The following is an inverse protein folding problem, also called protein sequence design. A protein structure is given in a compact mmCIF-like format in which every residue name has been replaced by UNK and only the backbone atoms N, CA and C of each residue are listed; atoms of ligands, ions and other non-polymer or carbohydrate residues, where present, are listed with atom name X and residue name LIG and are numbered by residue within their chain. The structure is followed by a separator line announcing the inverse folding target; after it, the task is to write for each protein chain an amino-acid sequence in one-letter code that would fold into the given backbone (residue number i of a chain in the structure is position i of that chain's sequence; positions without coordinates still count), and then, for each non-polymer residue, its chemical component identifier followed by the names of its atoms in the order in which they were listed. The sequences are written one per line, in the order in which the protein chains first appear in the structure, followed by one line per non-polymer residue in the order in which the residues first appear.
data_IF_039091471002
#
_entry.id   IF_039091471002
#
_cell.length_a   1.000
_cell.length_b   1.000
_cell.length_c   1.000
_cell.angle_alpha   90.00
_cell.angle_beta   90.00
_cell.angle_gamma   90.00
#
_symmetry.space_group_name_H-M   'P 1'
#
loop_
_entity.id
_entity.type
_entity.pdbx_description
1 polymer ?
#
# COMPACT_ATOMS: atom_id res chain seq x y z
N UNK A 1 -12.87 9.31 24.27
CA UNK A 1 -12.59 10.59 23.63
C UNK A 1 -12.61 10.44 21.98
N UNK A 2 -14.21 10.71 21.11
CA UNK A 2 -14.01 10.37 19.66
C UNK A 2 -12.78 10.94 19.37
N UNK A 3 -11.23 10.91 18.89
CA UNK A 3 -10.89 11.25 17.59
C UNK A 3 -11.30 12.16 16.31
N UNK A 4 -11.70 13.17 16.07
CA UNK A 4 -12.27 13.61 14.96
C UNK A 4 -11.70 13.06 13.67
N UNK A 5 -12.49 12.25 12.87
CA UNK A 5 -11.04 12.04 11.48
C UNK A 5 -10.29 12.90 11.12
N UNK A 6 -8.97 13.10 10.89
CA UNK A 6 -7.97 13.79 10.38
C UNK A 6 -7.31 13.14 9.14
N UNK A 7 -7.67 14.32 8.58
CA UNK A 7 -7.09 14.43 6.72
C UNK A 7 -5.97 14.65 6.30
N UNK A 8 -5.31 14.12 5.71
CA UNK A 8 -3.61 14.72 5.20
C UNK A 8 -3.66 14.54 3.93
N UNK A 9 -2.53 15.42 3.30
CA UNK A 9 -2.36 15.49 2.03
C UNK A 9 -0.99 15.19 1.51
N UNK A 10 -1.04 13.91 0.65
CA UNK A 10 0.71 14.33 0.69
C UNK A 10 1.08 15.00 -0.76
N UNK A 11 1.69 15.98 -0.79
CA UNK A 11 2.11 16.81 -1.68
C UNK A 11 3.01 15.83 -2.72
N UNK A 12 3.11 16.73 -3.60
CA UNK A 12 3.72 16.18 -4.70
C UNK A 12 5.44 15.84 -4.34
N UNK A 13 6.35 16.41 -3.34
CA UNK A 13 7.52 16.12 -2.68
C UNK A 13 7.16 14.94 -1.62
N UNK A 14 6.60 14.69 -1.62
CA UNK A 14 6.40 13.81 -0.61
C UNK A 14 5.85 13.74 1.22
N UNK A 15 5.88 15.29 1.46
CA UNK A 15 5.30 15.40 2.32
C UNK A 15 3.98 15.62 3.01
N UNK A 16 3.55 15.65 3.73
CA UNK A 16 2.36 15.50 4.46
C UNK A 16 2.02 16.77 4.80
N UNK A 17 0.57 17.22 4.64
CA UNK A 17 0.14 18.41 4.98
C UNK A 17 -1.32 18.40 5.64
N UNK A 18 -2.01 19.09 6.43
CA UNK A 18 -3.05 19.25 6.80
C UNK A 18 -4.18 19.32 5.54
N UNK A 19 -5.22 18.65 5.17
CA UNK A 19 -6.25 18.79 4.40
C UNK A 19 -7.23 20.20 4.81
N UNK A 20 -7.23 20.83 4.21
CA UNK A 20 -8.08 22.09 3.98
C UNK A 20 -8.71 22.48 2.64
N UNK A 21 -10.26 22.77 2.71
CA UNK A 21 -10.95 22.57 1.83
C UNK A 21 -10.99 24.11 1.06
N UNK A 22 -10.48 25.48 1.66
CA UNK A 22 -9.99 26.30 1.60
C UNK A 22 -9.01 26.88 0.38
N UNK A 23 -8.26 25.38 0.49
CA UNK A 23 -6.99 25.35 -0.71
C UNK A 23 -7.25 25.17 -2.61
N UNK A 24 -8.65 24.26 -2.15
CA UNK A 24 -9.35 23.45 -3.01
C UNK A 24 -10.14 25.15 -4.10
N UNK A 25 -11.41 25.61 -2.92
CA UNK A 25 -11.99 26.73 -3.15
C UNK A 25 -11.47 27.65 -3.48
N UNK A 26 -9.98 28.17 -3.67
CA UNK A 26 -9.02 29.38 -3.80
C UNK A 26 -9.07 28.41 -5.45
N UNK A 27 -8.38 26.91 -5.50
CA UNK A 27 -7.51 26.73 -6.64
C UNK A 27 -8.99 26.84 -7.80
N UNK A 28 -10.02 26.17 -7.37
CA UNK A 28 -11.60 26.89 -8.42
C UNK A 28 -11.70 28.23 -8.58
N UNK A 29 -11.88 28.83 -7.98
CA UNK A 29 -11.83 30.55 -7.73
C UNK A 29 -10.88 30.86 -9.31
N UNK A 30 -9.96 30.67 -9.08
CA UNK A 30 -8.47 30.80 -10.12
C UNK A 30 -9.43 30.65 -11.23
N UNK A 31 -9.64 28.91 -11.56
CA UNK A 31 -10.13 28.53 -12.78
C UNK A 31 -11.29 29.50 -13.61
N UNK A 32 -12.37 30.01 -12.43
CA UNK A 32 -13.36 30.45 -12.77
C UNK A 32 -12.97 32.11 -13.42
N UNK A 33 -12.62 32.65 -12.39
CA UNK A 33 -11.51 33.79 -13.10
C UNK A 33 -10.75 33.98 -14.35
N UNK A 34 -10.32 32.84 -14.42
CA UNK A 34 -9.39 33.05 -15.79
C UNK A 34 -9.89 32.83 -17.03
N UNK A 35 -11.51 32.17 -16.44
CA UNK A 35 -12.25 31.49 -17.60
C UNK A 35 -13.35 32.82 -18.29
N UNK A 36 -13.69 33.58 -16.92
CA UNK A 36 -14.87 34.22 -17.33
C UNK A 36 -14.19 35.69 -17.32
N UNK A 37 -12.97 36.03 -17.07
CA UNK A 37 -12.22 37.54 -16.98
C UNK A 37 -12.39 38.31 -15.91
N UNK A 38 -12.18 39.51 -15.95
CA UNK A 38 -11.92 40.41 -14.09
C UNK A 38 -12.99 40.58 -13.60
N UNK A 39 -14.11 40.47 -14.44
CA UNK A 39 -16.07 40.55 -13.85
C UNK A 39 -16.34 39.35 -13.30
N UNK A 40 -15.59 38.60 -13.09
CA UNK A 40 -15.60 37.01 -11.94
C UNK A 40 -15.52 37.39 -10.68
N UNK A 41 -14.56 38.27 -10.46
CA UNK A 41 -13.48 38.63 -9.52
C UNK A 41 -14.14 38.57 -8.21
N UNK A 42 -15.31 39.56 -8.38
CA UNK A 42 -16.59 40.13 -7.98
C UNK A 42 -17.77 39.36 -7.47
N UNK A 43 -18.12 38.56 -8.59
CA UNK A 43 -18.88 37.68 -8.81
C UNK A 43 -19.59 36.85 -7.45
N UNK A 44 -20.66 37.20 -6.94
CA UNK A 44 -21.63 36.12 -6.34
C UNK A 44 -21.83 34.70 -6.75
N UNK A 45 -22.07 34.48 -7.91
CA UNK A 45 -22.38 33.21 -9.09
C UNK A 45 -20.65 32.80 -8.77
N UNK A 46 -19.82 33.39 -8.92
CA UNK A 46 -18.65 32.61 -9.19
C UNK A 46 -18.18 32.01 -7.33
N UNK A 47 -18.28 32.58 -6.48
CA UNK A 47 -18.26 32.57 -5.04
C UNK A 47 -18.90 31.19 -4.83
N UNK A 48 -20.60 31.36 -5.41
CA UNK A 48 -21.18 30.75 -4.76
C UNK A 48 -21.05 29.30 -5.77
N UNK A 49 -20.29 29.15 -6.96
CA UNK A 49 -20.09 27.97 -7.43
C UNK A 49 -18.91 27.24 -7.01
N UNK A 50 -17.82 27.98 -6.64
CA UNK A 50 -16.36 27.84 -6.09
C UNK A 50 -16.31 27.02 -4.97
N UNK A 51 -17.69 27.68 -3.67
CA UNK A 51 -18.05 26.66 -2.78
C UNK A 51 -19.13 25.33 -2.55
N UNK A 52 -20.07 25.44 -3.74
CA UNK A 52 -20.69 24.00 -3.66
C UNK A 52 -19.68 22.90 -5.01
N UNK A 53 -18.83 23.48 -5.84
CA UNK A 53 -17.61 22.27 -6.12
C UNK A 53 -16.83 22.23 -5.12
N UNK A 54 -16.10 22.75 -4.58
CA UNK A 54 -15.52 22.51 -2.71
C UNK A 54 -16.06 21.49 -1.95
N UNK A 55 -17.76 22.23 -1.82
CA UNK A 55 -18.49 21.05 -1.35
C UNK A 55 -18.72 19.51 -1.43
N UNK A 56 -18.73 18.96 -3.20
CA UNK A 56 -18.85 18.39 -3.70
C UNK A 56 -17.50 17.59 -3.80
N UNK A 57 -16.50 17.79 -3.89
CA UNK A 57 -15.50 17.26 -3.82
C UNK A 57 -14.89 16.81 -2.64
N UNK A 58 -15.00 17.88 -1.78
CA UNK A 58 -14.71 17.21 0.30
C UNK A 58 -15.64 16.29 0.06
N UNK A 59 -17.06 16.38 -0.01
CA UNK A 59 -17.87 14.87 0.33
C UNK A 59 -17.28 13.81 -0.44
N UNK A 60 -16.78 13.99 -1.87
CA UNK A 60 -16.64 12.72 -2.27
C UNK A 60 -15.36 11.87 -1.96
N UNK A 61 -14.26 12.75 -1.52
CA UNK A 61 -13.29 12.01 -0.57
C UNK A 61 -13.82 11.95 0.51
N UNK A 62 -14.59 12.31 1.38
CA UNK A 62 -14.88 11.88 2.92
C UNK A 62 -15.69 10.63 2.79
N UNK A 63 -16.57 10.45 1.92
CA UNK A 63 -17.13 9.18 1.59
C UNK A 63 -15.65 7.86 1.29
N UNK A 64 -15.00 8.04 0.28
CA UNK A 64 -13.97 7.43 0.14
C UNK A 64 -12.94 6.82 1.22
N UNK A 65 -12.74 7.75 2.36
CA UNK A 65 -12.04 7.65 3.61
C UNK A 65 -12.95 7.93 4.67
N UNK A 66 -13.87 7.31 5.51
CA UNK A 66 -14.71 7.65 6.47
C UNK A 66 -14.35 8.26 7.77
N UNK A 67 -12.78 7.34 8.07
CA UNK A 67 -12.40 7.09 9.19
C UNK A 67 -11.22 8.31 9.52
N UNK A 68 -11.10 9.16 8.10
CA UNK A 68 -9.49 9.64 8.30
C UNK A 68 -8.74 8.66 7.17
N UNK A 69 -7.99 9.71 6.79
CA UNK A 69 -6.83 9.33 6.01
C UNK A 69 -5.87 10.12 5.07
N UNK A 70 -4.94 9.57 4.42
CA UNK A 70 -4.37 10.33 3.44
C UNK A 70 -4.87 10.79 2.13
N UNK A 71 -4.87 11.76 1.38
CA UNK A 71 -4.86 11.43 0.00
C UNK A 71 -3.96 12.45 -1.01
N UNK A 72 -3.66 11.29 -1.98
CA UNK A 72 -3.02 12.42 -2.83
C UNK A 72 -3.18 13.39 -3.98
N UNK A 73 -2.45 14.80 -3.91
CA UNK A 73 -2.68 16.04 -4.25
C UNK A 73 -2.79 15.59 -5.60
N UNK A 74 -2.99 14.85 -6.34
CA UNK A 74 -4.11 14.30 -7.49
C UNK A 74 -4.99 13.67 -7.17
N UNK A 75 -5.26 12.77 -6.44
CA UNK A 75 -6.62 12.71 -6.27
C UNK A 75 -7.50 13.86 -6.05
N UNK A 76 -7.14 14.51 -5.36
CA UNK A 76 -7.83 16.02 -5.22
C UNK A 76 -8.07 16.75 -6.44
N UNK A 77 -7.00 16.74 -7.27
CA UNK A 77 -7.08 17.64 -8.34
C UNK A 77 -8.33 16.87 -9.60
N UNK A 78 -8.08 15.08 -9.43
CA UNK A 78 -8.96 14.63 -10.91
C UNK A 78 -10.54 14.58 -9.92
N UNK A 79 -10.68 15.01 -8.60
CA UNK A 79 -12.32 15.23 -7.98
C UNK A 79 -12.90 16.15 -8.15
N UNK A 80 -12.15 17.56 -8.29
CA UNK A 80 -12.22 18.79 -8.67
C UNK A 80 -12.39 18.82 -10.31
N UNK A 81 -12.17 18.23 -11.31
CA UNK A 81 -12.25 18.07 -12.63
C UNK A 81 -13.45 17.44 -12.51
N UNK A 82 -13.64 16.16 -12.22
CA UNK A 82 -14.66 15.33 -12.26
C UNK A 82 -16.06 16.33 -11.64
N UNK A 83 -16.16 16.97 -10.34
CA UNK A 83 -16.91 17.73 -10.28
C UNK A 83 -17.45 19.15 -10.75
N UNK A 84 -16.39 19.49 -11.65
CA UNK A 84 -16.53 20.62 -12.78
C UNK A 84 -17.07 20.20 -14.03
N UNK A 85 -16.86 19.10 -14.56
CA UNK A 85 -17.90 18.34 -15.57
C UNK A 85 -18.96 17.71 -14.94
N UNK A 86 -19.50 17.07 -13.75
CA UNK A 86 -20.44 16.77 -13.42
C UNK A 86 -21.27 18.41 -13.52
N UNK A 87 -20.89 19.49 -12.88
CA UNK A 87 -21.91 20.69 -12.68
C UNK A 87 -22.15 21.29 -14.03
N UNK A 88 -21.96 20.56 -15.37
CA UNK A 88 -21.51 21.19 -16.57
C UNK A 88 -20.99 22.16 -17.31
N UNK A 89 -20.12 22.49 -16.42
CA UNK A 89 -19.12 23.87 -16.47
C UNK A 89 -17.86 23.74 -17.19
N UNK A 90 -18.13 23.01 -18.46
CA UNK A 90 -16.92 22.35 -19.33
C UNK A 90 -16.10 23.33 -20.03
N UNK A 91 -16.07 24.63 -19.66
CA UNK A 91 -15.48 25.58 -19.96
C UNK A 91 -14.35 25.56 -18.83
N UNK A 92 -14.83 25.73 -18.07
CA UNK A 92 -13.92 26.34 -17.00
C UNK A 92 -12.96 24.94 -16.23
N UNK A 93 -13.90 23.76 -16.29
CA UNK A 93 -13.36 22.32 -16.34
C UNK A 93 -11.70 22.22 -17.46
N UNK A 94 -11.69 22.77 -18.51
CA UNK A 94 -11.00 22.41 -19.59
C UNK A 94 -10.08 23.93 -19.28
N UNK A 95 -10.01 24.82 -18.64
CA UNK A 95 -9.50 25.84 -18.22
C UNK A 95 -8.50 25.20 -16.75
N UNK A 96 -8.76 24.70 -16.12
CA UNK A 96 -8.71 24.38 -14.61
C UNK A 96 -7.24 22.89 -14.97
N UNK A 97 -7.67 22.25 -16.19
CA UNK A 97 -6.79 21.16 -16.57
C UNK A 97 -5.56 21.76 -17.16
N UNK A 98 -5.88 22.49 -18.11
CA UNK A 98 -4.59 23.60 -19.02
C UNK A 98 -3.81 24.41 -17.88
N UNK A 99 -4.59 25.24 -17.04
CA UNK A 99 -3.88 25.40 -15.65
C UNK A 99 -2.92 24.98 -14.75
N UNK A 100 -3.51 23.44 -14.59
CA UNK A 100 -2.93 22.20 -13.94
C UNK A 100 -1.76 21.81 -14.69
N UNK A 101 -1.72 21.69 -15.51
CA UNK A 101 -0.62 21.33 -17.27
C UNK A 101 0.75 22.32 -17.12
N UNK A 102 0.25 23.42 -17.54
CA UNK A 102 0.81 24.65 -17.31
C UNK A 102 1.40 24.73 -16.09
N UNK A 103 1.25 24.76 -15.34
CA UNK A 103 2.20 24.69 -13.90
C UNK A 103 3.08 23.47 -13.68
N UNK A 104 2.60 21.87 -14.20
CA UNK A 104 3.41 21.12 -13.69
C UNK A 104 4.58 20.76 -15.06
N UNK A 105 4.45 21.50 -16.23
CA UNK A 105 5.29 22.21 -17.34
C UNK A 105 6.64 23.02 -16.47
N UNK A 106 5.94 24.46 -16.46
CA UNK A 106 6.87 25.09 -15.45
C UNK A 106 7.48 24.83 -14.18
N UNK A 107 6.94 23.76 -13.48
CA UNK A 107 7.56 23.20 -12.47
C UNK A 107 8.76 22.02 -13.20
N UNK A 108 8.46 21.30 -14.11
CA UNK A 108 9.45 20.22 -14.99
C UNK A 108 10.67 21.52 -15.39
N UNK A 109 10.10 22.47 -16.08
CA UNK A 109 11.40 23.41 -16.53
C UNK A 109 12.00 23.54 -15.86
N UNK A 110 11.33 24.87 -14.51
CA UNK A 110 12.26 25.29 -13.56
C UNK A 110 13.52 24.09 -12.88
N UNK A 111 12.98 22.71 -12.51
CA UNK A 111 13.78 21.48 -11.98
C UNK A 111 14.65 21.35 -13.51
N UNK A 112 14.45 21.24 -14.47
CA UNK A 112 15.79 21.32 -15.58
C UNK A 112 16.65 22.37 -15.46
N UNK A 113 16.01 23.47 -15.44
CA UNK A 113 16.81 24.47 -15.40
C UNK A 113 18.26 24.67 -14.18
N UNK A 114 17.62 24.66 -13.17
CA UNK A 114 18.47 24.25 -11.88
C UNK A 114 19.05 22.89 -11.40
N UNK A 115 19.44 22.12 -12.57
CA UNK A 115 19.96 21.22 -12.05
C UNK A 115 18.29 20.38 -11.46
N UNK A 116 18.50 19.12 -12.08
CA UNK A 116 17.06 18.10 -11.15
C UNK A 116 17.44 18.02 -9.67
N UNK A 117 15.91 19.03 -8.82
CA UNK A 117 16.44 18.87 -7.71
C UNK A 117 16.29 17.05 -7.14
N UNK A 118 17.47 16.47 -6.71
CA UNK A 118 17.68 15.21 -5.94
C UNK A 118 16.40 15.12 -5.15
N UNK A 119 15.70 13.79 -5.69
CA UNK A 119 14.34 13.68 -5.21
C UNK A 119 14.11 13.44 -3.77
N UNK A 120 13.57 14.20 -3.16
CA UNK A 120 13.71 14.59 -1.69
C UNK A 120 13.77 12.96 -1.30
N UNK A 121 14.95 12.71 -0.60
CA UNK A 121 14.80 10.96 0.43
C UNK A 121 13.75 10.99 1.01
N UNK A 122 12.75 9.78 0.77
CA UNK A 122 11.51 9.48 1.81
C UNK A 122 12.23 8.74 3.21
N UNK A 123 12.04 9.14 3.80
CA UNK A 123 12.42 8.01 5.04
C UNK A 123 11.14 7.14 5.62
N UNK A 124 11.26 5.92 5.38
CA UNK A 124 10.48 5.34 6.50
C UNK A 124 10.39 4.98 7.82
N UNK A 125 9.36 4.92 8.42
CA UNK A 125 9.86 5.10 10.19
C UNK A 125 8.99 3.17 10.37
N UNK A 126 10.43 2.81 10.78
CA UNK A 126 10.35 0.97 11.52
C UNK A 126 9.75 1.12 12.50
N UNK A 127 9.52 -0.39 12.67
CA UNK A 127 8.51 -0.93 13.97
C UNK A 127 9.51 -0.27 15.04
N UNK A 128 10.63 -0.22 15.27
CA UNK A 128 11.19 0.21 16.33
C UNK A 128 11.56 1.70 16.50
N UNK A 129 10.53 2.31 15.50
CA UNK A 129 10.16 4.05 15.68
C UNK A 129 11.14 4.57 14.99
N UNK A 130 12.43 4.23 14.45
CA UNK A 130 13.59 4.61 13.70
C UNK A 130 12.86 5.20 12.29
N UNK A 131 13.55 5.97 11.86
CA UNK A 131 13.29 6.48 10.49
C UNK A 131 14.51 6.60 9.26
N UNK A 132 14.28 5.95 8.68
CA UNK A 132 15.49 4.80 7.91
C UNK A 132 15.34 5.95 6.54
N UNK A 133 16.50 5.89 5.35
CA UNK A 133 15.68 6.35 3.69
C UNK A 133 14.98 5.13 3.46
N UNK A 134 13.91 5.38 2.59
CA UNK A 134 13.56 4.30 1.82
C UNK A 134 14.37 3.41 0.76
N UNK A 135 13.95 2.37 1.02
CA UNK A 135 15.34 1.07 0.34
C UNK A 135 14.58 1.00 -0.89
N UNK A 136 15.41 1.62 -2.07
CA UNK A 136 14.63 1.16 -3.43
C UNK A 136 15.07 0.47 -4.14
N UNK A 137 16.68 -0.16 -3.30
CA UNK A 137 17.14 -1.51 -3.83
C UNK A 137 16.36 -2.37 -3.86
N UNK A 138 15.84 -3.15 -2.30
CA UNK A 138 14.77 -4.03 -1.58
C UNK A 138 14.13 -4.20 -2.34
N UNK A 139 13.03 -2.59 -2.65
CA UNK A 139 11.76 -2.59 -3.41
C UNK A 139 11.58 -3.24 -5.05
N UNK A 140 12.83 -3.04 -5.71
CA UNK A 140 12.92 -3.67 -6.75
C UNK A 140 13.17 -5.05 -7.07
N UNK A 141 14.27 -5.56 -5.62
CA UNK A 141 14.19 -6.83 -5.56
C UNK A 141 13.00 -7.91 -5.38
N UNK A 142 12.57 -7.30 -4.66
CA UNK A 142 11.01 -7.52 -4.26
C UNK A 142 9.58 -7.59 -5.48
N UNK A 143 9.84 -6.89 -5.94
CA UNK A 143 8.80 -6.82 -7.11
C UNK A 143 9.58 -7.72 -8.44
N UNK A 144 11.00 -7.74 -8.45
CA UNK A 144 11.60 -8.83 -9.45
C UNK A 144 11.18 -10.08 -9.15
N UNK A 145 11.32 -10.33 -7.46
CA UNK A 145 10.83 -11.50 -6.95
C UNK A 145 9.43 -11.75 -7.31
N UNK A 146 8.24 -10.90 -7.25
CA UNK A 146 7.24 -11.35 -7.83
C UNK A 146 6.37 -11.43 -8.73
N UNK A 147 7.22 -11.37 -9.70
CA UNK A 147 6.89 -10.91 -11.20
C UNK A 147 7.81 -12.24 -11.86
N UNK A 148 8.51 -12.92 -11.32
CA UNK A 148 9.42 -14.06 -11.78
C UNK A 148 8.77 -15.82 -12.12
N UNK A 149 8.75 -15.45 -13.51
CA UNK A 149 7.95 -16.67 -14.08
C UNK A 149 6.56 -16.35 -14.54
N UNK A 150 5.87 -15.04 -14.56
CA UNK A 150 4.56 -14.68 -15.17
C UNK A 150 4.91 -13.66 -16.54
N UNK A 151 4.09 -14.31 -17.17
CA UNK A 151 4.04 -13.59 -18.73
C UNK A 151 2.57 -12.41 -18.92
N UNK A 152 2.83 -11.76 -19.37
CA UNK A 152 1.86 -10.79 -19.42
C UNK A 152 1.94 -9.37 -18.62
N UNK A 153 2.81 -9.92 -17.17
CA UNK A 153 2.59 -8.30 -15.95
C UNK A 153 4.01 -7.76 -15.64
N UNK A 154 3.88 -6.64 -15.84
CA UNK A 154 5.47 -5.81 -15.44
C UNK A 154 5.36 -4.90 -14.32
N UNK A 155 6.60 -4.77 -14.22
CA UNK A 155 7.19 -3.95 -12.78
C UNK A 155 6.17 -2.27 -12.84
N UNK A 156 6.58 -1.71 -13.81
CA UNK A 156 6.55 -0.44 -14.14
C UNK A 156 4.95 0.11 -13.54
N UNK A 157 3.67 -0.83 -14.14
CA UNK A 157 2.35 -0.12 -13.81
C UNK A 157 2.62 0.29 -11.94
N UNK A 158 2.89 -1.05 -11.28
CA UNK A 158 3.01 -1.60 -9.48
C UNK A 158 4.07 -0.23 -8.99
N UNK A 159 5.11 0.03 -9.63
CA UNK A 159 6.12 1.40 -8.83
C UNK A 159 5.26 2.68 -8.99
N UNK A 160 4.35 2.53 -10.43
CA UNK A 160 3.41 4.07 -10.64
C UNK A 160 2.23 4.13 -9.77
N UNK A 161 1.89 3.05 -9.24
CA UNK A 161 1.02 2.84 -8.15
C UNK A 161 1.85 3.28 -6.42
N UNK A 162 2.95 2.82 -6.53
CA UNK A 162 3.67 2.89 -5.05
C UNK A 162 3.72 3.91 -4.92
N UNK A 163 4.65 4.86 -5.90
CA UNK A 163 5.21 6.04 -5.93
C UNK A 163 4.01 7.28 -5.79
N UNK A 164 2.86 6.78 -6.28
CA UNK A 164 1.87 7.58 -5.85
C UNK A 164 1.71 7.87 -4.62
N UNK A 165 1.55 6.55 -4.19
CA UNK A 165 1.48 6.08 -2.39
C UNK A 165 1.60 6.67 -1.75
N UNK A 166 3.57 6.61 -1.50
CA UNK A 166 4.79 6.89 -1.12
C UNK A 166 4.66 8.45 -0.37
N UNK A 167 5.02 8.91 0.73
CA UNK A 167 5.06 10.40 1.47
C UNK A 167 6.39 9.71 2.49
N UNK A 168 6.56 10.92 3.06
CA UNK A 168 7.86 10.89 4.08
C UNK A 168 7.45 10.84 5.07
N UNK A 169 8.14 10.24 6.22
CA UNK A 169 7.93 9.30 7.18
C UNK A 169 6.82 8.46 7.51
N UNK A 170 5.99 7.88 6.35
CA UNK A 170 5.34 6.46 5.78
C UNK A 170 5.97 5.28 7.34
N UNK A 171 4.98 4.50 7.41
CA UNK A 171 5.45 3.06 8.16
C UNK A 171 5.95 2.55 7.35
N UNK A 172 6.66 1.56 8.09
CA UNK A 172 6.68 0.26 7.37
C UNK A 172 5.77 -0.69 6.89
N UNK A 173 4.93 -0.75 7.92
CA UNK A 173 3.38 -1.30 7.64
C UNK A 173 2.88 -0.51 6.38
N UNK A 174 2.28 0.50 6.84
CA UNK A 174 1.55 1.47 5.61
C UNK A 174 2.17 1.37 4.56
N UNK A 175 3.86 1.54 4.02
CA UNK A 175 4.68 1.00 2.89
C UNK A 175 4.03 -0.14 2.35
N UNK A 176 4.05 -1.47 3.38
CA UNK A 176 3.75 -3.09 2.69
C UNK A 176 2.11 -2.71 2.34
N UNK A 177 1.40 -1.97 2.67
CA UNK A 177 -0.10 -2.50 2.43
C UNK A 177 -0.43 -1.82 1.13
N UNK A 178 0.77 -0.34 0.72
CA UNK A 178 0.20 0.52 -0.50
C UNK A 178 1.22 -0.43 -1.05
N UNK A 179 2.17 -1.31 -1.04
CA UNK A 179 2.60 -1.84 -2.46
C UNK A 179 1.53 -3.04 -2.65
N UNK A 180 1.18 -3.60 -1.97
CA UNK A 180 0.08 -4.37 -2.35
C UNK A 180 -1.15 -4.45 -2.62
N UNK A 181 -2.10 -3.19 -1.99
CA UNK A 181 -2.68 -2.21 -2.93
C UNK A 181 -2.36 -1.80 -4.10
N UNK A 182 -1.03 -1.23 -5.03
CA UNK A 182 -0.53 -1.42 -6.21
C UNK A 182 -0.88 -2.39 -7.38
N UNK A 183 0.00 -3.77 -6.51
CA UNK A 183 -0.50 -4.47 -7.84
C UNK A 183 -1.99 -4.70 -7.49
N UNK A 184 -2.82 -4.95 -6.12
CA UNK A 184 -4.16 -5.73 -6.35
C UNK A 184 -5.28 -4.73 -7.11
N UNK A 185 -4.61 -3.21 -7.42
CA UNK A 185 -5.72 -2.82 -8.17
C UNK A 185 -5.86 -2.38 -9.79
N UNK A 186 -4.61 -3.44 -10.36
CA UNK A 186 -3.87 -4.00 -11.49
C UNK A 186 -4.68 -5.52 -11.98
N UNK A 187 -5.41 -5.85 -11.06
CA UNK A 187 -6.28 -7.41 -11.12
C UNK A 187 -7.64 -7.20 -12.29
N UNK A 188 -8.05 -5.89 -12.12
CA UNK A 188 -9.22 -5.87 -12.90
C UNK A 188 -8.75 -5.82 -14.76
N UNK A 189 -7.55 -5.29 -14.52
CA UNK A 189 -6.52 -4.84 -16.21
C UNK A 189 -6.38 -5.86 -16.81
N UNK A 190 -5.56 -6.54 -15.84
CA UNK A 190 -4.78 -8.11 -16.17
C UNK A 190 -4.88 -9.29 -15.13
N UNK A 191 -5.24 -9.92 -14.94
CA UNK A 191 -5.72 -10.81 -14.01
C UNK A 191 -4.19 -11.87 -13.39
N UNK A 192 -3.40 -11.67 -14.10
CA UNK A 192 -2.19 -12.10 -13.70
C UNK A 192 -1.23 -11.33 -12.35
N UNK A 193 -1.71 -10.45 -12.49
CA UNK A 193 -1.42 -9.29 -11.27
C UNK A 193 -1.89 -10.00 -9.70
N UNK A 194 -3.07 -10.79 -9.96
CA UNK A 194 -3.41 -11.54 -8.66
C UNK A 194 -2.17 -12.31 -8.15
N UNK A 195 -1.74 -12.96 -8.88
CA UNK A 195 -0.01 -13.49 -8.63
C UNK A 195 0.80 -12.73 -7.59
N UNK A 196 1.36 -11.32 -8.67
CA UNK A 196 2.32 -10.64 -7.87
C UNK A 196 1.40 -10.05 -6.64
N UNK A 197 0.35 -9.38 -6.79
CA UNK A 197 0.10 -9.05 -5.45
C UNK A 197 -0.22 -10.29 -4.09
N UNK A 198 -0.17 -11.70 -4.36
CA UNK A 198 -0.65 -12.34 -3.53
C UNK A 198 1.32 -12.17 -3.26
N UNK A 199 2.22 -12.39 -4.00
CA UNK A 199 4.09 -12.75 -3.84
C UNK A 199 4.22 -11.82 -2.84
N UNK A 200 3.42 -10.31 -2.93
CA UNK A 200 3.64 -8.86 -2.37
C UNK A 200 3.58 -9.30 -0.57
N UNK A 201 1.82 -9.78 -0.85
CA UNK A 201 1.52 -10.30 0.57
C UNK A 201 2.50 -11.49 0.95
N UNK A 202 2.89 -12.05 0.66
CA UNK A 202 3.24 -13.08 1.06
C UNK A 202 4.68 -12.40 1.35
N UNK A 203 5.35 -11.53 1.09
CA UNK A 203 6.44 -10.91 1.51
C UNK A 203 6.55 -10.14 2.58
N UNK A 204 5.36 -9.31 2.81
CA UNK A 204 4.75 -8.77 4.25
C UNK A 204 4.57 -9.99 5.33
N UNK A 205 3.81 -10.89 4.96
CA UNK A 205 3.73 -12.53 5.92
C UNK A 205 4.79 -12.93 6.18
N UNK A 206 6.00 -13.11 5.63
CA UNK A 206 7.85 -13.56 6.06
C UNK A 206 7.83 -12.55 6.84
N UNK A 207 8.60 -11.61 6.45
CA UNK A 207 8.42 -10.66 7.14
C UNK A 207 8.25 -10.47 8.91
N UNK A 208 6.66 -10.77 9.00
CA UNK A 208 5.80 -10.61 10.21
C UNK A 208 6.17 -11.58 11.24
N UNK A 209 5.99 -12.59 10.04
CA UNK A 209 6.44 -14.26 10.88
C UNK A 209 7.65 -14.29 11.54
N UNK A 210 8.44 -14.39 10.41
CA UNK A 210 10.22 -14.12 10.91
C UNK A 210 10.59 -13.58 11.89
N UNK A 211 10.11 -11.98 12.25
CA UNK A 211 10.33 -11.28 12.94
C UNK A 211 10.01 -11.80 14.27
N UNK A 212 8.75 -11.78 14.59
CA UNK A 212 8.12 -12.60 15.58
C UNK A 212 8.29 -13.62 16.39
N UNK A 213 8.53 -14.87 15.49
CA UNK A 213 9.57 -16.00 15.78
C UNK A 213 10.81 -15.66 16.40
N UNK A 214 11.85 -15.16 16.07
CA UNK A 214 12.72 -14.89 15.90
C UNK A 214 13.44 -13.34 17.08
N UNK A 215 12.46 -12.79 17.05
CA UNK A 215 12.57 -11.48 17.64
C UNK A 215 13.36 -10.45 17.68
N UNK A 216 13.33 -10.45 15.92
CA UNK A 216 14.61 -9.57 15.86
C UNK A 216 14.05 -9.31 14.36
N UNK A 217 14.18 -8.16 13.56
CA UNK A 217 13.90 -7.85 12.29
C UNK A 217 14.21 -8.51 11.19
N UNK A 218 13.96 -9.73 10.86
CA UNK A 218 14.32 -10.23 9.55
C UNK A 218 13.32 -10.17 8.15
N UNK A 219 13.92 -9.82 7.00
CA UNK A 219 13.77 -9.71 5.96
C UNK A 219 14.23 -10.72 4.73
N UNK A 220 13.86 -12.07 4.52
CA UNK A 220 14.25 -13.32 3.75
C UNK A 220 13.56 -13.02 2.72
N UNK A 221 14.04 -13.10 1.25
CA UNK A 221 13.34 -13.45 -0.13
C UNK A 221 12.94 -14.58 0.32
N UNK A 222 12.14 -14.87 -1.11
CA UNK A 222 11.09 -16.38 -1.56
C UNK A 222 12.44 -17.55 -0.86
N UNK A 223 13.55 -17.30 -1.85
CA UNK A 223 14.90 -18.11 -2.18
C UNK A 223 15.41 -18.32 -1.01
N UNK A 224 15.97 -17.57 -0.40
CA UNK A 224 16.49 -17.42 1.54
C UNK A 224 15.64 -18.11 2.21
N UNK A 225 14.45 -17.86 2.26
CA UNK A 225 13.56 -18.67 3.43
C UNK A 225 13.46 -20.36 2.77
N UNK A 226 13.59 -20.46 1.66
CA UNK A 226 13.45 -22.09 1.12
C UNK A 226 14.34 -22.86 1.62
N UNK A 227 15.47 -22.24 2.06
CA UNK A 227 16.38 -23.35 2.90
C UNK A 227 16.01 -22.91 4.71
N UNK A 228 15.38 -22.35 4.77
CA UNK A 228 15.24 -22.29 6.16
C UNK A 228 13.98 -22.65 6.55
N UNK A 229 12.70 -23.17 5.42
CA UNK A 229 11.23 -23.42 5.83
C UNK A 229 10.94 -24.38 7.06
N UNK A 230 12.13 -25.51 6.74
CA UNK A 230 12.32 -26.86 8.16
C UNK A 230 12.39 -26.38 9.32
N UNK A 231 13.28 -25.38 9.38
CA UNK A 231 13.57 -24.82 10.71
C UNK A 231 12.60 -23.99 11.03
N UNK A 232 12.04 -22.81 10.34
CA UNK A 232 10.79 -22.16 10.73
C UNK A 232 10.10 -23.10 11.10
N UNK A 233 9.30 -24.06 10.74
CA UNK A 233 8.39 -24.89 10.93
C UNK A 233 8.49 -25.13 12.39
N UNK A 234 9.51 -25.53 13.07
CA UNK A 234 9.91 -26.01 13.87
C UNK A 234 9.68 -24.75 15.29
N UNK A 235 10.51 -23.43 14.58
CA UNK A 235 10.00 -22.29 15.50
C UNK A 235 8.78 -22.00 15.34
N UNK A 236 7.79 -22.11 14.77
CA UNK A 236 6.36 -22.10 15.04
C UNK A 236 5.51 -22.70 15.59
N UNK A 237 5.99 -24.11 15.51
CA UNK A 237 5.54 -25.12 16.89
C UNK A 237 5.78 -24.82 17.90
N UNK A 238 7.12 -24.60 18.63
CA UNK A 238 7.39 -24.06 19.23
C UNK A 238 6.78 -22.86 19.78
N UNK A 239 7.25 -22.02 19.73
CA UNK A 239 6.37 -20.58 19.56
C UNK A 239 5.04 -20.73 19.55
N UNK A 240 4.49 -21.63 19.02
CA UNK A 240 2.91 -21.44 18.63
C UNK A 240 2.24 -22.84 20.10
N UNK A 241 3.20 -23.29 20.64
CA UNK A 241 2.50 -24.21 22.23
C UNK A 241 2.85 -23.10 23.04
N UNK A 242 4.20 -22.27 23.12
CA UNK A 242 4.41 -21.70 24.60
C UNK A 242 3.51 -20.70 24.46
N UNK A 243 2.87 -20.19 23.28
CA UNK A 243 1.80 -19.05 23.41
C UNK A 243 0.69 -19.84 23.81
N UNK A 244 -0.15 -21.00 24.26
CA UNK A 244 -1.37 -21.93 24.11
C UNK A 244 -1.84 -21.93 22.64
N UNK A 245 -1.04 -21.50 21.66
CA UNK A 245 -1.96 -20.98 20.67
C UNK A 245 -2.11 -22.60 19.46
N UNK A 246 -1.23 -23.32 20.18
CA UNK A 246 -1.03 -24.84 19.72
C UNK A 246 -1.37 -25.54 20.94
N UNK A 247 -1.21 -27.25 20.24
CA UNK A 247 -1.34 -28.40 21.37
C UNK A 247 0.21 -28.56 21.28
N UNK A 248 0.49 -29.01 22.26
CA UNK A 248 2.26 -29.22 22.55
C UNK A 248 2.65 -30.68 21.94
N UNK A 249 1.66 -31.51 21.85
CA UNK A 249 1.90 -32.26 20.86
C UNK A 249 2.26 -32.79 19.96
N UNK A 250 1.99 -31.11 18.99
CA UNK A 250 2.36 -31.47 17.63
C UNK A 250 3.63 -31.11 17.86
N UNK A 251 4.46 -30.94 18.37
CA UNK A 251 6.17 -30.64 19.10
C UNK A 251 6.72 -31.96 18.66
N UNK A 252 6.04 -32.90 19.23
CA UNK A 252 6.40 -34.34 19.17
C UNK A 252 6.87 -35.52 17.57
N UNK A 253 6.42 -34.80 16.77
CA UNK A 253 6.62 -35.25 15.21
C UNK A 253 7.72 -35.81 15.23
N UNK A 254 8.28 -35.81 13.94
CA UNK A 254 9.96 -35.94 13.34
C UNK A 254 9.72 -34.62 12.31
N UNK A 255 9.74 -33.67 13.14
CA UNK A 255 10.27 -32.07 12.42
C UNK A 255 11.43 -31.89 11.44
N UNK A 256 12.12 -32.39 12.09
CA UNK A 256 13.46 -32.96 10.44
C UNK A 256 12.59 -33.40 9.18
N UNK A 257 11.99 -34.64 9.43
CA UNK A 257 11.14 -34.92 8.49
C UNK A 257 10.14 -34.02 7.60
N UNK A 258 9.07 -33.50 8.78
CA UNK A 258 8.19 -32.91 7.98
C UNK A 258 8.69 -31.48 7.21
N UNK A 259 9.52 -30.75 7.54
CA UNK A 259 10.41 -29.91 7.42
C UNK A 259 11.03 -29.97 5.91
N UNK A 260 11.76 -31.22 5.91
CA UNK A 260 12.34 -31.51 4.48
C UNK A 260 11.12 -31.90 3.77
N UNK A 261 9.82 -32.15 3.63
CA UNK A 261 8.64 -32.65 3.08
C UNK A 261 7.76 -31.35 2.65
N UNK A 262 8.40 -30.30 3.28
CA UNK A 262 7.83 -28.97 2.96
C UNK A 262 8.38 -28.59 1.07
N UNK A 263 7.41 -27.45 0.57
CA UNK A 263 7.75 -27.34 -0.51
C UNK A 263 7.33 -26.13 -0.64
N UNK A 264 8.42 -24.80 -0.39
CA UNK A 264 8.52 -23.74 -0.29
C UNK A 264 8.18 -22.66 -1.72
N UNK A 265 8.01 -23.89 -2.98
CA UNK A 265 7.35 -23.32 -4.69
C UNK A 265 5.68 -23.50 -4.55
N UNK A 266 5.65 -23.43 -3.64
CA UNK A 266 4.00 -23.73 -3.75
C UNK A 266 3.46 -22.54 -3.24
N UNK A 267 3.85 -21.57 -2.52
CA UNK A 267 3.94 -20.28 -2.03
C UNK A 267 3.32 -19.45 -3.42
N UNK A 268 3.95 -19.61 -4.40
CA UNK A 268 3.76 -19.03 -5.90
C UNK A 268 2.91 -19.23 -6.35
N UNK A 269 1.73 -20.58 -6.22
CA UNK A 269 0.61 -20.53 -6.51
C UNK A 269 -0.22 -19.73 -5.99
N UNK A 270 -0.57 -19.52 -4.98
CA UNK A 270 -1.52 -18.87 -4.39
C UNK A 270 -2.06 -17.44 -5.27
N UNK A 271 -3.48 -17.46 -5.65
CA UNK A 271 -4.01 -15.93 -6.09
C UNK A 271 -4.31 -15.24 -4.80
N UNK A 272 -3.99 -13.66 -5.35
CA UNK A 272 -4.36 -12.92 -4.16
C UNK A 272 -5.15 -13.31 -2.95
N UNK A 273 -6.75 -13.67 -3.62
CA UNK A 273 -7.72 -13.90 -2.45
C UNK A 273 -7.54 -15.15 -1.64
N UNK A 274 -6.90 -15.96 -2.31
CA UNK A 274 -6.67 -17.23 -1.47
C UNK A 274 -5.73 -16.97 -0.45
N UNK A 275 -4.61 -16.49 -0.35
CA UNK A 275 -3.62 -16.05 0.38
C UNK A 275 -4.50 -14.87 1.43
N UNK A 276 -4.65 -13.83 0.62
CA UNK A 276 -5.57 -12.96 2.19
C UNK A 276 -6.41 -13.61 2.76
N UNK A 277 -6.90 -14.58 2.36
CA UNK A 277 -8.32 -15.40 3.59
C UNK A 277 -7.68 -16.14 4.62
N UNK A 278 -6.44 -16.74 3.78
CA UNK A 278 -5.23 -17.45 4.60
C UNK A 278 -5.04 -16.72 6.01
N UNK A 279 -4.15 -15.63 5.25
CA UNK A 279 -3.68 -14.77 6.37
C UNK A 279 -4.69 -13.92 6.85
N UNK A 280 -5.76 -13.46 7.38
CA UNK A 280 -6.89 -12.37 7.66
C UNK A 280 -7.37 -13.33 8.68
N UNK A 281 -7.75 -15.04 8.61
CA UNK A 281 -8.79 -15.88 8.82
C UNK A 281 -7.90 -16.72 9.54
N UNK A 282 -6.72 -17.51 8.80
CA UNK A 282 -6.18 -19.06 9.31
C UNK A 282 -5.12 -19.00 9.97
N UNK A 283 -4.24 -18.21 9.55
CA UNK A 283 -2.81 -18.23 10.08
C UNK A 283 -2.74 -17.25 11.45
N UNK A 284 -2.47 -18.28 12.53
CA UNK A 284 -2.01 -18.20 13.26
C UNK A 284 -1.44 -17.02 13.98
N UNK A 285 -1.52 -16.05 14.77
CA UNK A 285 -1.07 -14.59 15.22
C UNK A 285 -1.34 -14.44 16.66
N UNK A 286 -0.51 -13.71 16.84
CA UNK A 286 0.01 -13.37 18.53
C UNK A 286 0.05 -11.80 18.50
N UNK A 287 -1.16 -11.30 18.95
CA UNK A 287 -1.77 -9.93 18.92
C UNK A 287 -1.71 -9.46 17.48
N UNK A 288 -2.47 -9.60 16.80
CA UNK A 288 -2.57 -9.14 15.93
C UNK A 288 -1.42 -9.71 14.52
N UNK A 289 -0.40 -10.19 15.07
CA UNK A 289 0.82 -10.66 14.14
C UNK A 289 1.16 -11.54 14.17
N UNK A 290 1.09 -12.28 12.83
CA UNK A 290 1.06 -13.83 12.41
C UNK A 290 2.27 -14.07 12.41
N UNK A 291 2.42 -15.56 12.93
CA UNK A 291 4.05 -16.63 13.17
C UNK A 291 3.84 -17.45 12.33
N UNK A 292 2.78 -17.62 11.40
CA UNK A 292 2.65 -18.66 10.39
C UNK A 292 2.59 -18.30 9.03
N UNK A 293 3.19 -18.95 7.69
CA UNK A 293 3.51 -19.22 7.02
C UNK A 293 2.71 -20.44 6.04
N UNK A 294 2.56 -20.05 4.63
CA UNK A 294 1.38 -20.65 4.41
C UNK A 294 1.29 -22.65 4.07
N UNK A 295 2.61 -22.73 3.92
CA UNK A 295 3.27 -24.02 3.96
C UNK A 295 3.08 -24.72 4.93
N UNK A 296 3.58 -23.98 6.38
CA UNK A 296 3.05 -24.19 7.89
C UNK A 296 1.71 -24.81 8.22
N UNK A 297 1.25 -23.33 7.28
CA UNK A 297 -0.13 -24.25 7.63
C UNK A 297 -0.77 -25.40 7.12
N UNK A 298 -0.70 -25.47 6.21
CA UNK A 298 -0.78 -27.05 5.69
C UNK A 298 -0.16 -27.89 6.47
N UNK A 299 1.28 -27.73 6.72
CA UNK A 299 1.65 -29.16 7.41
C UNK A 299 0.65 -28.99 8.58
N UNK A 300 1.06 -28.28 9.58
CA UNK A 300 0.20 -27.68 10.98
C UNK A 300 -1.44 -28.57 10.67
N UNK A 301 -1.89 -28.49 9.95
CA UNK A 301 -3.28 -29.01 9.82
C UNK A 301 -3.10 -30.78 9.62
N UNK A 302 -2.87 -30.98 8.53
CA UNK A 302 -1.76 -32.45 7.74
C UNK A 302 -1.65 -32.99 9.56
N UNK A 303 -0.85 -32.77 10.47
CA UNK A 303 -0.18 -33.04 11.26
C UNK A 303 -0.89 -33.27 12.81
N UNK A 304 -2.54 -32.10 13.23
CA UNK A 304 -3.25 -32.24 13.81
C UNK A 304 -3.87 -33.13 13.64
N UNK A 305 -4.90 -33.81 12.27
CA UNK A 305 -5.34 -34.63 11.44
C UNK A 305 -4.37 -36.15 12.01
N UNK A 306 -3.12 -36.35 12.02
CA UNK A 306 -2.57 -37.31 12.26
C UNK A 306 -2.04 -37.04 13.64
N UNK A 307 -2.73 -36.70 14.62
CA UNK A 307 -1.83 -36.99 16.15
C UNK A 307 -1.48 -38.00 17.35
N UNK A 308 -2.39 -38.64 16.18
CA UNK A 308 -2.75 -40.40 17.40
C UNK A 308 -2.03 -41.57 16.47
N UNK A 309 -1.51 -40.76 15.00
CA UNK A 309 -0.61 -41.68 14.65
C UNK A 309 1.16 -41.57 14.67
N UNK A 310 1.25 -40.92 15.82
CA UNK A 310 2.98 -40.11 16.19
C UNK A 310 3.76 -41.41 16.63
#
# INVERSE_FOLDING_TARGET
MSTQPTWHVIKRTGDLAPFTPEKIRIAVSKAFIATLGDSAEVSSRVRAQSLKTTEAVTQALKRRLPDGGRIHIEDIQDQVELALMRSGEHAVARAYVLYREAHARQRSESARAQGAPEKPVLHITGSDGQRRPLDRERLAAMLDEALEGLEGVSATPVLDGIERSLFDGMTERDLADAIILSARNLIDREPDYTYVAARLLLDKLRHEALTRLWQEPIHLTQAQLAEQYGETLKRTLQVGAELELLDPELTRFDLDTLGRALKPERDFRFTYLGLQTLYDRYCIHDHGTRIELPQIFFMRVAMGLAINEV
#
